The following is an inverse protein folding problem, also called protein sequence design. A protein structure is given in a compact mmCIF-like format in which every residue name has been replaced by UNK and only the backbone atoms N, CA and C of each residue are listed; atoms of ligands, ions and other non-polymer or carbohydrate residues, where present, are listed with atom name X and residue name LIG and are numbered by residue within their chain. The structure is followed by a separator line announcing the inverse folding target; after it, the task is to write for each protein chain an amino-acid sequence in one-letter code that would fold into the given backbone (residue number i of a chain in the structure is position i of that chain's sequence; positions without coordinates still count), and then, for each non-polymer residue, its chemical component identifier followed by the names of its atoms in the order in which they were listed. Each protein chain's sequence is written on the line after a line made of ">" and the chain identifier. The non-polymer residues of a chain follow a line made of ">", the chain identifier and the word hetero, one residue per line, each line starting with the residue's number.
data_IF_344646591872
#
_entry.id   IF_344646591872
#
_cell.length_a   1.000
_cell.length_b   1.000
_cell.length_c   1.000
_cell.angle_alpha   90.00
_cell.angle_beta   90.00
_cell.angle_gamma   90.00
#
_symmetry.space_group_name_H-M   'P 1'
#
loop_
_entity.id
_entity.type
_entity.pdbx_description
1 polymer ?
#
# COMPACT_ATOMS: atom_id res chain seq x y z
N UNK A 1 -1.96 8.99 3.07
CA UNK A 1 -0.73 9.96 2.22
C UNK A 1 1.00 9.42 2.65
N UNK A 2 0.50 8.93 3.91
CA UNK A 2 1.76 8.23 4.32
C UNK A 2 2.85 7.28 4.10
N UNK A 3 2.00 6.57 2.95
CA UNK A 3 2.44 4.89 2.45
C UNK A 3 2.80 5.16 0.72
N UNK A 4 2.73 6.10 0.22
CA UNK A 4 3.46 6.05 -1.05
C UNK A 4 4.45 6.95 -1.39
N UNK A 5 5.35 6.90 -2.55
CA UNK A 5 6.29 8.03 -2.76
C UNK A 5 5.77 9.32 -3.11
N UNK A 6 4.70 9.70 -3.81
CA UNK A 6 3.86 10.61 -3.32
C UNK A 6 3.99 11.69 -2.39
N UNK A 7 3.98 10.94 -1.18
CA UNK A 7 5.19 12.10 -0.36
C UNK A 7 5.97 12.79 -0.13
N UNK A 8 7.44 12.32 -0.27
CA UNK A 8 8.43 12.97 -1.21
C UNK A 8 8.08 14.02 -2.72
N UNK A 9 7.29 13.31 -2.84
CA UNK A 9 6.56 13.91 -4.26
C UNK A 9 6.01 15.13 -4.42
N UNK A 10 5.06 15.11 -3.32
CA UNK A 10 4.56 16.31 -2.87
C UNK A 10 5.25 17.51 -1.91
N UNK A 11 6.08 16.80 -0.99
CA UNK A 11 6.43 17.98 0.18
C UNK A 11 7.50 19.10 -1.04
N UNK A 12 8.39 18.80 -1.44
CA UNK A 12 9.75 19.04 -2.05
C UNK A 12 9.25 20.45 -2.90
N UNK A 13 10.19 21.26 -2.33
CA UNK A 13 10.02 23.03 -2.54
C UNK A 13 10.33 22.66 -4.49
N UNK A 14 10.15 23.19 -5.41
CA UNK A 14 10.60 22.98 -6.54
C UNK A 14 10.47 24.63 -7.00
N UNK A 15 11.90 25.10 -7.56
CA UNK A 15 11.76 26.32 -8.26
C UNK A 15 10.92 26.15 -9.42
N UNK A 16 10.66 25.67 -10.08
CA UNK A 16 9.32 26.01 -11.18
C UNK A 16 8.40 24.89 -11.33
N UNK A 17 7.83 24.96 -12.51
CA UNK A 17 6.96 24.08 -12.91
C UNK A 17 7.76 22.74 -13.39
N UNK A 18 9.17 22.83 -14.18
CA UNK A 18 9.81 21.97 -15.14
C UNK A 18 10.51 21.16 -13.91
N UNK A 19 10.99 21.90 -13.28
CA UNK A 19 11.66 21.27 -11.94
C UNK A 19 11.11 20.58 -10.84
N UNK A 20 9.53 20.58 -10.97
CA UNK A 20 8.85 20.04 -10.06
C UNK A 20 8.32 18.78 -11.05
N UNK A 21 7.78 19.06 -12.58
CA UNK A 21 7.60 17.52 -13.12
C UNK A 21 8.76 16.84 -13.21
N UNK A 22 9.68 17.00 -13.56
CA UNK A 22 11.08 16.26 -13.40
C UNK A 22 11.37 15.23 -12.01
N UNK A 23 11.10 16.12 -10.59
CA UNK A 23 10.86 15.20 -9.72
C UNK A 23 9.92 14.27 -9.36
N UNK A 24 8.91 14.69 -10.02
CA UNK A 24 7.43 13.89 -9.44
C UNK A 24 8.02 12.33 -10.54
N UNK A 25 9.01 12.63 -11.93
CA UNK A 25 8.80 11.56 -12.63
C UNK A 25 9.83 11.02 -12.04
N UNK A 26 11.17 11.25 -11.59
CA UNK A 26 12.01 11.00 -10.87
C UNK A 26 11.69 9.71 -9.80
N UNK A 27 10.83 10.10 -8.77
CA UNK A 27 10.13 9.71 -8.35
C UNK A 27 9.00 8.47 -8.16
N UNK A 28 8.90 8.52 -9.39
CA UNK A 28 8.06 7.63 -10.14
C UNK A 28 8.39 6.29 -10.78
N UNK A 29 10.02 6.60 -11.37
CA UNK A 29 10.89 5.71 -12.11
C UNK A 29 11.69 5.20 -10.80
N UNK A 30 12.24 5.50 -9.96
CA UNK A 30 12.66 4.54 -8.50
C UNK A 30 11.81 4.32 -7.82
N UNK A 31 10.04 4.34 -7.90
CA UNK A 31 9.45 3.34 -7.15
C UNK A 31 9.31 1.73 -7.90
N UNK A 32 10.53 1.21 -7.51
CA UNK A 32 9.73 -0.74 -8.12
C UNK A 32 10.93 -0.97 -6.80
N UNK A 33 10.52 -2.56 -6.93
CA UNK A 33 10.98 -3.54 -6.27
C UNK A 33 11.77 -2.87 -4.82
N UNK A 34 11.72 -2.50 -4.59
CA UNK A 34 12.30 -1.32 -2.63
C UNK A 34 10.85 -1.39 -1.45
N UNK A 35 10.70 -1.37 -0.23
CA UNK A 35 9.88 -1.53 0.21
C UNK A 35 9.76 0.23 0.52
N UNK A 36 8.74 0.76 0.05
CA UNK A 36 8.00 2.24 -0.21
C UNK A 36 8.49 2.70 1.64
N UNK A 37 8.03 2.29 2.58
CA UNK A 37 8.09 2.56 3.93
C UNK A 37 9.29 2.37 4.64
N UNK A 38 10.41 1.27 4.18
CA UNK A 38 11.30 0.90 5.27
C UNK A 38 12.35 2.01 4.33
N UNK A 39 12.44 2.29 2.85
CA UNK A 39 13.59 2.64 2.73
C UNK A 39 13.39 3.75 1.32
N UNK A 40 12.45 3.80 0.45
CA UNK A 40 12.30 4.59 -1.13
C UNK A 40 11.72 5.90 -0.37
N UNK A 41 10.65 6.09 1.08
CA UNK A 41 10.66 7.24 1.41
C UNK A 41 11.56 8.10 1.69
N UNK A 42 12.03 7.30 3.30
CA UNK A 42 12.94 7.50 4.01
C UNK A 42 14.15 8.38 3.46
N UNK A 43 14.84 7.73 2.24
CA UNK A 43 15.77 8.24 1.18
C UNK A 43 15.37 9.31 0.61
N UNK A 44 14.12 9.23 -0.09
CA UNK A 44 13.53 10.49 -0.67
C UNK A 44 13.89 11.96 0.12
N UNK A 45 13.09 11.96 1.17
CA UNK A 45 12.79 12.62 2.22
C UNK A 45 13.73 13.43 2.74
N UNK A 46 14.76 12.47 2.90
CA UNK A 46 16.56 12.73 3.36
C UNK A 46 17.15 13.46 2.19
N UNK A 47 16.84 13.40 0.89
CA UNK A 47 17.80 13.56 -0.26
C UNK A 47 16.49 15.13 -0.50
N UNK A 48 15.34 15.48 -0.20
CA UNK A 48 14.65 16.55 -0.03
C UNK A 48 15.15 17.51 0.71
N UNK A 49 15.12 16.89 2.78
CA UNK A 49 15.67 17.77 3.45
C UNK A 49 16.98 18.42 3.04
N UNK A 50 17.95 17.17 3.04
CA UNK A 50 19.49 17.62 2.45
C UNK A 50 19.53 19.34 1.19
N UNK A 51 18.63 18.91 0.40
CA UNK A 51 19.10 19.96 -1.09
C UNK A 51 18.33 21.28 -0.39
N UNK A 52 16.83 21.30 0.37
CA UNK A 52 16.53 22.54 1.22
C UNK A 52 18.00 23.07 1.97
N UNK A 53 18.15 22.38 2.30
CA UNK A 53 19.19 22.86 3.94
C UNK A 53 20.40 23.44 2.85
N UNK A 54 20.94 22.72 1.69
CA UNK A 54 21.91 23.72 0.58
C UNK A 54 21.29 24.35 -0.17
N UNK A 55 19.93 24.88 0.29
CA UNK A 55 19.14 25.79 -0.80
C UNK A 55 19.10 25.32 -2.47
N UNK A 56 19.07 24.06 -2.25
CA UNK A 56 19.39 23.37 -4.03
C UNK A 56 18.14 23.52 -3.89
N UNK A 57 18.09 22.74 -5.85
CA UNK A 57 16.84 22.80 -6.34
C UNK A 57 17.31 21.63 -7.14
N UNK A 58 16.29 20.39 -7.36
CA UNK A 58 16.36 19.37 -8.03
C UNK A 58 16.76 19.37 -9.53
N UNK A 59 16.52 20.44 -10.41
CA UNK A 59 16.77 20.99 -11.91
C UNK A 59 18.44 21.55 -11.64
N UNK A 60 19.20 21.92 -10.81
CA UNK A 60 20.25 22.09 -10.67
C UNK A 60 21.36 20.72 -10.70
N UNK A 61 21.03 19.43 -9.79
CA UNK A 61 21.14 18.39 -10.01
C UNK A 61 20.88 17.63 -11.69
N UNK A 62 19.95 17.89 -12.44
CA UNK A 62 19.93 17.86 -13.35
C UNK A 62 20.80 18.47 -14.46
N UNK A 63 21.93 19.55 -14.54
CA UNK A 63 22.31 19.80 -15.41
C UNK A 63 23.71 20.36 -15.19
N UNK A 64 24.25 19.35 -13.33
CA UNK A 64 25.50 19.43 -13.68
C UNK A 64 25.61 17.90 -12.39
N UNK A 65 26.46 17.14 -13.23
CA UNK A 65 26.73 15.67 -13.48
C UNK A 65 27.33 15.41 -11.86
N UNK A 66 28.50 16.38 -12.07
CA UNK A 66 29.26 16.86 -10.40
C UNK A 66 28.70 17.21 -9.07
N UNK A 67 27.86 18.09 -9.66
CA UNK A 67 26.58 18.27 -8.43
C UNK A 67 25.92 16.86 -8.06
N UNK A 68 24.82 16.23 -8.58
CA UNK A 68 24.25 15.28 -8.64
C UNK A 68 25.08 14.01 -7.83
N UNK A 69 26.28 13.62 -8.29
CA UNK A 69 27.19 12.59 -7.76
C UNK A 69 27.64 13.53 -6.05
N UNK A 70 27.54 14.09 -6.05
CA UNK A 70 28.06 14.95 -4.80
C UNK A 70 26.65 15.17 -4.00
N UNK A 71 25.46 15.42 -4.19
CA UNK A 71 24.49 15.49 -3.24
C UNK A 71 23.93 13.90 -3.53
N UNK A 72 23.62 13.60 -4.32
CA UNK A 72 23.25 11.64 -3.80
C UNK A 72 23.86 10.58 -3.33
N UNK A 73 25.50 11.11 -3.50
CA UNK A 73 26.43 10.14 -2.64
C UNK A 73 26.58 10.85 -1.46
N UNK A 74 26.10 11.83 -0.53
CA UNK A 74 26.16 12.45 0.66
C UNK A 74 25.54 12.80 1.58
N UNK A 75 23.91 12.86 1.27
CA UNK A 75 22.71 13.02 2.07
C UNK A 75 22.68 11.60 2.92
N UNK A 76 21.95 12.24 4.27
CA UNK A 76 21.64 10.72 5.31
C UNK A 76 20.14 10.58 5.26
N UNK A 77 19.86 9.42 5.41
CA UNK A 77 18.32 9.09 5.81
C UNK A 77 18.23 8.25 6.96
N UNK A 78 17.37 7.85 7.74
CA UNK A 78 17.43 6.34 8.43
C UNK A 78 16.44 5.53 8.16
N UNK A 79 16.36 4.68 7.61
CA UNK A 79 15.48 3.70 7.49
C UNK A 79 14.44 3.25 8.78
N UNK A 80 13.07 2.88 7.94
CA UNK A 80 11.86 2.31 8.84
C UNK A 80 12.54 1.43 10.18
N UNK A 81 13.47 0.38 9.91
CA UNK A 81 14.58 0.02 11.20
C UNK A 81 15.19 0.28 11.83
N UNK A 82 15.36 2.28 12.19
CA UNK A 82 16.10 2.98 12.58
C UNK A 82 17.58 2.52 12.00
N UNK A 83 17.95 2.21 10.99
CA UNK A 83 19.71 2.46 10.34
C UNK A 83 19.85 3.21 9.50
N UNK A 84 21.12 4.09 10.36
CA UNK A 84 21.22 5.33 9.17
C UNK A 84 22.02 4.83 8.19
N UNK A 85 21.66 5.89 6.92
CA UNK A 85 21.98 5.52 5.94
C UNK A 85 22.25 6.59 5.51
N UNK A 86 23.42 6.87 4.31
CA UNK A 86 24.50 7.85 3.28
C UNK A 86 23.84 7.72 2.30
N UNK A 87 23.51 8.55 1.74
CA UNK A 87 23.50 8.64 -0.37
C UNK A 87 22.36 7.90 -0.74
N UNK A 88 22.15 7.99 -1.99
CA UNK A 88 21.71 7.21 -3.06
C UNK A 88 21.45 5.36 -2.78
N UNK A 89 20.30 4.44 -2.33
CA UNK A 89 20.92 3.49 -2.14
C UNK A 89 19.23 2.82 -2.81
N UNK A 90 19.44 1.74 -3.55
CA UNK A 90 18.06 1.33 -4.42
C UNK A 90 19.03 -0.45 -4.64
N UNK A 91 18.23 -1.52 -4.77
CA UNK A 91 18.37 -2.58 -4.91
C UNK A 91 18.74 -2.78 -6.30
N UNK A 92 18.20 -2.22 -7.51
CA UNK A 92 19.13 -2.61 -8.42
C UNK A 92 19.67 -1.16 -9.77
N UNK A 93 19.28 0.16 -8.88
CA UNK A 93 19.67 0.81 -9.36
C UNK A 93 21.10 1.37 -8.74
N UNK A 94 21.53 1.84 -9.61
CA UNK A 94 23.53 2.58 -9.33
C UNK A 94 22.88 4.50 -9.43
N UNK A 95 24.06 4.76 -8.88
CA UNK A 95 24.14 6.16 -8.75
C UNK A 95 24.46 6.63 -10.17
N UNK A 96 25.05 5.87 -10.97
CA UNK A 96 25.50 6.01 -11.99
C UNK A 96 24.59 6.38 -13.31
N UNK A 97 23.46 5.21 -12.53
CA UNK A 97 22.10 4.87 -13.26
C UNK A 97 21.44 6.11 -13.55
N UNK A 98 21.27 6.98 -11.91
CA UNK A 98 20.61 8.34 -11.63
C UNK A 98 21.18 9.21 -12.58
N UNK A 99 22.72 9.55 -12.46
CA UNK A 99 23.31 10.32 -13.01
C UNK A 99 23.09 10.33 -14.62
N UNK A 100 23.07 9.23 -15.09
CA UNK A 100 22.69 8.77 -16.57
C UNK A 100 21.22 9.45 -16.94
N UNK A 101 20.06 9.34 -16.23
CA UNK A 101 18.50 9.42 -16.30
C UNK A 101 18.52 11.39 -15.99
N UNK A 102 19.31 11.77 -15.23
CA UNK A 102 19.51 13.33 -15.17
C UNK A 102 19.88 13.73 -16.45
N UNK A 103 21.35 13.06 -17.22
CA UNK A 103 21.60 13.37 -18.93
C UNK A 103 20.43 13.39 -19.20
N UNK A 104 19.20 12.62 -19.84
CA UNK A 104 18.35 12.21 -20.11
C UNK A 104 17.40 13.66 -20.21
N UNK A 105 17.04 13.51 -18.68
CA UNK A 105 15.77 14.57 -18.55
C UNK A 105 16.77 15.81 -18.60
N UNK A 106 17.96 16.61 -18.64
CA UNK A 106 18.76 17.45 -18.78
C UNK A 106 17.94 17.73 -20.78
N UNK A 107 18.61 16.68 -21.78
CA UNK A 107 18.31 16.36 -22.78
C UNK A 107 16.81 17.14 -23.40
N UNK A 108 15.86 16.56 -22.54
CA UNK A 108 14.00 16.71 -22.67
C UNK A 108 14.15 18.02 -22.36
N UNK A 109 14.58 18.62 -21.31
CA UNK A 109 14.85 20.20 -20.76
C UNK A 109 14.94 20.86 -21.94
N UNK A 110 16.10 20.64 -22.91
CA UNK A 110 16.66 21.47 -23.57
C UNK A 110 16.27 21.88 -24.95
N UNK A 111 16.00 20.09 -25.29
CA UNK A 111 14.89 20.33 -26.77
C UNK A 111 13.32 20.17 -26.52
N UNK A 112 12.63 20.26 -25.54
CA UNK A 112 11.19 20.14 -25.21
C UNK A 112 10.85 21.40 -24.53
N UNK A 113 11.51 22.12 -23.69
CA UNK A 113 11.15 22.97 -22.79
C UNK A 113 10.73 22.39 -21.55
N UNK A 114 9.71 21.46 -21.22
CA UNK A 114 9.53 21.11 -20.40
C UNK A 114 8.93 19.58 -21.06
N UNK A 115 8.70 18.83 -19.56
CA UNK A 115 8.15 17.68 -20.08
C UNK A 115 6.52 17.77 -20.20
N UNK A 116 5.67 18.77 -19.64
CA UNK A 116 4.26 18.96 -19.94
C UNK A 116 4.18 19.66 -21.20
N UNK A 117 5.06 20.49 -21.89
CA UNK A 117 5.13 20.64 -23.15
C UNK A 117 5.17 19.39 -24.16
N UNK A 118 6.07 18.69 -24.36
CA UNK A 118 6.00 17.06 -25.16
C UNK A 118 4.49 16.31 -24.84
N UNK A 119 3.86 15.99 -23.76
CA UNK A 119 3.07 15.50 -23.02
C UNK A 119 1.99 15.98 -23.56
N UNK A 120 1.42 17.26 -23.97
CA UNK A 120 0.61 18.11 -24.48
C UNK A 120 0.52 17.78 -26.21
N UNK A 121 1.72 17.86 -26.77
CA UNK A 121 1.47 17.71 -27.80
C UNK A 121 1.10 16.38 -28.13
N UNK A 122 1.74 15.32 -27.96
CA UNK A 122 1.23 14.16 -28.12
C UNK A 122 -0.17 13.59 -27.67
N UNK A 123 -0.09 14.70 -26.63
CA UNK A 123 -2.12 14.08 -26.30
C UNK A 123 -2.70 14.55 -27.37
N UNK A 124 -2.65 15.89 -27.62
CA UNK A 124 -3.53 16.71 -28.50
C UNK A 124 -3.86 15.62 -29.95
N UNK A 125 -2.55 15.11 -30.43
CA UNK A 125 -2.40 14.13 -31.33
C UNK A 125 -2.98 12.54 -31.34
N UNK A 126 -3.57 12.44 -30.08
CA UNK A 126 -3.79 11.40 -29.77
C UNK A 126 -4.95 11.16 -29.52
N UNK A 127 -6.11 12.37 -29.42
CA UNK A 127 -7.08 12.92 -29.00
C UNK A 127 -7.95 11.85 -29.90
N UNK A 128 -7.78 11.31 -30.98
CA UNK A 128 -8.81 10.80 -31.81
C UNK A 128 -8.75 9.19 -31.56
N UNK A 129 -7.87 8.96 -30.39
CA UNK A 129 -7.84 7.49 -30.49
C UNK A 129 -8.87 6.60 -29.22
N UNK A 130 -8.42 5.45 -29.51
CA UNK A 130 -9.50 4.71 -28.33
C UNK A 130 -9.25 5.43 -26.84
N UNK A 131 -8.05 5.08 -26.58
CA UNK A 131 -7.32 5.51 -25.44
C UNK A 131 -5.75 6.38 -25.31
N UNK A 132 -6.20 7.43 -25.56
CA UNK A 132 -4.97 9.11 -26.14
C UNK A 132 -3.88 9.38 -25.23
N UNK A 133 -4.11 8.60 -24.18
CA UNK A 133 -2.94 8.13 -22.93
C UNK A 133 -2.52 7.21 -23.03
N UNK A 134 -2.48 6.46 -23.99
CA UNK A 134 -1.60 5.44 -24.60
C UNK A 134 -0.29 5.83 -25.17
N UNK A 135 -0.88 6.85 -25.73
CA UNK A 135 0.17 7.45 -26.92
C UNK A 135 1.30 8.19 -26.02
N UNK A 136 0.27 8.79 -25.39
CA UNK A 136 1.25 9.91 -24.17
C UNK A 136 2.39 8.47 -23.51
N UNK A 137 1.97 7.80 -22.88
CA UNK A 137 2.84 6.80 -22.16
C UNK A 137 3.78 6.30 -22.78
N UNK A 138 3.39 5.78 -24.65
CA UNK A 138 4.44 5.23 -25.50
C UNK A 138 5.17 5.76 -25.43
N UNK A 139 4.90 7.19 -26.06
CA UNK A 139 5.84 8.57 -26.29
C UNK A 139 6.52 8.80 -24.82
N UNK A 140 6.36 8.82 -23.69
CA UNK A 140 7.40 8.94 -22.84
C UNK A 140 8.26 8.05 -22.63
N UNK A 141 7.95 6.67 -22.89
CA UNK A 141 9.20 5.74 -23.24
C UNK A 141 9.95 6.25 -24.14
N UNK A 142 9.36 6.38 -25.49
CA UNK A 142 10.26 6.27 -26.50
C UNK A 142 10.98 7.83 -26.56
N UNK A 143 10.87 8.73 -25.84
CA UNK A 143 11.14 10.26 -25.16
C UNK A 143 12.71 9.61 -24.98
N UNK A 144 12.57 9.54 -23.42
CA UNK A 144 13.24 8.65 -22.16
C UNK A 144 14.41 7.32 -22.69
N UNK A 145 14.06 6.86 -23.50
CA UNK A 145 14.62 5.55 -24.32
C UNK A 145 15.66 6.40 -25.32
N UNK A 146 14.80 7.04 -26.52
CA UNK A 146 15.76 7.78 -27.46
C UNK A 146 17.06 9.02 -27.13
N UNK A 147 16.80 9.32 -26.03
CA UNK A 147 18.17 10.05 -25.40
C UNK A 147 18.77 9.92 -24.79
N UNK A 148 18.38 8.12 -24.67
CA UNK A 148 19.85 7.33 -23.79
C UNK A 148 19.29 6.50 -22.21
N UNK A 149 18.27 6.62 -22.03
CA UNK A 149 17.61 6.10 -21.30
C UNK A 149 16.97 4.61 -20.94
N UNK A 150 17.65 3.98 -20.20
CA UNK A 150 17.50 2.31 -20.43
C UNK A 150 17.16 1.68 -19.06
N UNK A 151 16.88 0.11 -18.89
CA UNK A 151 16.62 -0.22 -17.95
C UNK A 151 17.71 0.11 -16.48
N UNK A 152 17.60 -0.25 -15.63
CA UNK A 152 16.30 -0.46 -14.73
C UNK A 152 15.42 0.68 -14.29
N UNK A 153 15.72 1.74 -14.89
CA UNK A 153 14.88 3.14 -15.07
C UNK A 153 13.79 3.04 -15.70
N UNK A 154 14.25 3.39 -17.18
CA UNK A 154 13.24 3.91 -18.15
C UNK A 154 12.99 2.34 -19.12
N UNK A 155 11.91 1.97 -18.76
CA UNK A 155 11.37 0.57 -19.69
C UNK A 155 12.18 1.16 -21.00
N UNK A 156 12.25 -0.11 -22.20
CA UNK A 156 12.40 -0.07 -23.40
C UNK A 156 11.77 -0.92 -24.12
N UNK A 157 10.72 -1.12 -23.92
CA UNK A 157 9.88 -2.06 -24.65
C UNK A 157 8.43 -1.23 -23.52
N UNK A 158 7.17 -1.74 -24.82
CA UNK A 158 6.32 -0.94 -24.43
C UNK A 158 5.31 -2.50 -24.22
N UNK A 159 5.48 -3.36 -24.03
CA UNK A 159 5.08 -4.57 -23.52
C UNK A 159 4.47 -4.84 -22.26
N UNK A 160 5.33 -4.60 -20.88
CA UNK A 160 4.93 -4.33 -19.39
C UNK A 160 3.82 -3.76 -19.11
N UNK A 161 3.20 -3.79 -18.22
CA UNK A 161 2.20 -3.03 -17.66
C UNK A 161 2.66 -1.69 -17.38
N UNK A 162 3.80 -0.92 -17.79
CA UNK A 162 4.57 -0.10 -17.41
C UNK A 162 3.96 0.82 -16.63
N UNK A 163 3.11 0.21 -14.83
CA UNK A 163 2.94 0.73 -14.05
C UNK A 163 3.33 2.36 -13.31
N UNK A 164 4.92 2.44 -13.66
CA UNK A 164 5.66 3.59 -12.88
C UNK A 164 5.14 4.86 -13.82
N UNK A 165 4.78 4.79 -15.51
CA UNK A 165 4.54 5.79 -15.76
C UNK A 165 2.91 5.98 -16.03
N UNK A 166 2.18 4.70 -15.78
CA UNK A 166 0.81 4.97 -15.51
C UNK A 166 0.32 5.98 -14.16
N UNK A 167 1.17 5.44 -13.38
CA UNK A 167 0.80 5.84 -11.58
C UNK A 167 1.68 7.84 -12.16
N UNK A 168 2.64 7.88 -12.51
CA UNK A 168 2.89 9.00 -13.15
C UNK A 168 2.21 9.98 -13.71
N UNK A 169 1.09 9.76 -14.54
CA UNK A 169 0.10 10.30 -15.16
C UNK A 169 -1.05 10.22 -14.35
N UNK A 170 -1.21 9.17 -13.82
CA UNK A 170 -2.60 9.71 -12.18
C UNK A 170 -1.96 10.55 -11.62
N UNK A 171 -0.35 10.88 -11.19
CA UNK A 171 -0.13 12.17 -10.38
C UNK A 171 -0.38 13.61 -10.81
N UNK A 172 0.43 13.25 -12.05
CA UNK A 172 0.42 14.84 -12.90
C UNK A 172 -1.08 15.45 -13.15
N UNK A 173 -2.27 14.75 -13.30
CA UNK A 173 -3.86 14.88 -13.60
C UNK A 173 -4.75 14.62 -12.85
N UNK A 174 -4.55 14.09 -11.93
CA UNK A 174 -5.84 14.04 -10.73
C UNK A 174 -5.66 14.99 -9.93
N UNK A 175 -6.87 15.27 -9.23
CA UNK A 175 -6.87 16.37 -7.91
C UNK A 175 -5.90 15.23 -6.67
N UNK A 176 -6.27 15.54 -5.89
CA UNK A 176 -6.18 15.28 -4.20
C UNK A 176 -6.58 14.11 -4.22
N UNK A 177 -6.42 13.09 -3.88
CA UNK A 177 -4.76 12.89 -3.04
C UNK A 177 -3.66 13.22 -4.24
N UNK A 178 -3.62 13.16 -5.14
CA UNK A 178 -2.64 13.47 -6.62
C UNK A 178 -2.50 14.69 -6.52
N UNK A 179 -1.24 14.83 -7.52
CA UNK A 179 -0.80 16.57 -7.19
C UNK A 179 -1.14 17.83 -8.21
N UNK A 180 -2.49 17.44 -9.82
CA UNK A 180 -2.83 17.78 -10.21
C UNK A 180 -1.96 19.37 -11.04
N UNK A 181 -0.77 18.79 -11.47
CA UNK A 181 0.17 19.72 -12.34
C UNK A 181 -0.20 19.80 -13.36
N UNK A 182 -1.51 19.12 -14.24
CA UNK A 182 -1.07 19.34 -15.39
C UNK A 182 -2.64 19.08 -15.71
N UNK A 183 -3.13 19.94 -16.05
CA UNK A 183 -5.11 20.40 -16.42
C UNK A 183 -5.61 20.14 -17.79
N UNK A 184 -4.64 19.89 -18.95
CA UNK A 184 -4.93 19.82 -20.03
C UNK A 184 -5.27 18.34 -20.71
N UNK A 185 -5.30 17.58 -19.54
CA UNK A 185 -5.46 15.79 -19.54
C UNK A 185 -7.02 15.64 -18.99
N UNK A 186 -7.59 14.94 -19.72
CA UNK A 186 -8.70 14.61 -19.28
C UNK A 186 -8.85 13.46 -17.93
N UNK A 187 -9.03 12.96 -16.87
CA UNK A 187 -9.12 11.83 -16.22
C UNK A 187 -9.30 11.11 -16.35
N UNK A 188 -10.70 11.06 -17.56
CA UNK A 188 -11.44 10.00 -18.31
C UNK A 188 -10.81 8.95 -18.96
N UNK A 189 -9.79 9.49 -19.69
CA UNK A 189 -8.62 9.04 -20.80
C UNK A 189 -7.50 8.18 -19.63
N UNK A 190 -7.88 8.43 -18.66
CA UNK A 190 -6.39 7.62 -18.30
C UNK A 190 -6.19 6.16 -17.60
N UNK A 191 -5.46 5.68 -17.57
CA UNK A 191 -4.99 4.33 -17.30
C UNK A 191 -4.06 3.90 -16.26
N UNK A 192 -4.93 2.53 -15.89
CA UNK A 192 -4.68 1.97 -14.28
C UNK A 192 -3.10 1.86 -14.33
N UNK A 193 -2.91 1.94 -12.81
CA UNK A 193 -1.25 1.58 -12.58
C UNK A 193 -1.28 0.31 -12.45
N UNK A 194 -1.27 -0.95 -12.75
CA UNK A 194 -1.57 -2.42 -12.50
C UNK A 194 -0.31 -2.67 -12.00
N UNK A 195 -0.36 -3.66 -11.25
CA UNK A 195 0.62 -4.31 -10.44
C UNK A 195 -0.31 -5.70 -9.81
N UNK A 196 0.53 -6.25 -9.36
CA UNK A 196 0.22 -7.59 -8.80
C UNK A 196 -0.39 -7.55 -7.32
N UNK A 197 -0.70 -6.57 -6.76
CA UNK A 197 -1.47 -6.09 -6.08
C UNK A 197 -2.82 -5.95 -6.44
N UNK A 198 -2.82 -5.00 -7.27
CA UNK A 198 -4.44 -4.40 -8.13
C UNK A 198 -4.56 -5.59 -8.93
N UNK A 199 -3.97 -6.42 -9.37
CA UNK A 199 -4.29 -7.58 -10.35
C UNK A 199 -5.11 -8.30 -9.54
N UNK A 200 -4.55 -8.87 -8.42
CA UNK A 200 -4.89 -10.17 -7.44
C UNK A 200 -6.31 -9.61 -6.87
N UNK A 201 -6.28 -7.91 -6.39
CA UNK A 201 -7.37 -7.65 -5.84
C UNK A 201 -9.09 -7.67 -7.01
N UNK A 202 -8.50 -7.29 -8.33
CA UNK A 202 -9.55 -7.42 -9.41
C UNK A 202 -9.95 -8.42 -9.66
N UNK A 203 -9.34 -9.75 -9.58
CA UNK A 203 -9.11 -10.73 -9.77
C UNK A 203 -10.25 -11.51 -8.53
N UNK A 204 -9.76 -11.28 -7.48
CA UNK A 204 -11.08 -12.20 -6.23
C UNK A 204 -11.85 -11.42 -5.99
N UNK A 205 -12.05 -9.61 -5.72
CA UNK A 205 -13.04 -9.39 -5.58
C UNK A 205 -14.21 -8.99 -6.65
N UNK A 206 -13.79 -9.29 -8.02
CA UNK A 206 -14.56 -8.95 -9.10
C UNK A 206 -14.73 -9.82 -9.88
N UNK A 207 -13.41 -10.82 -9.94
CA UNK A 207 -13.91 -12.21 -11.04
C UNK A 207 -12.66 -11.55 -12.69
N UNK A 208 -12.22 -10.12 -12.34
CA UNK A 208 -11.67 -9.76 -13.74
C UNK A 208 -9.85 -10.16 -13.34
N UNK A 209 -9.91 -11.18 -14.56
CA UNK A 209 -8.79 -11.68 -14.35
C UNK A 209 -8.10 -11.19 -15.99
N UNK A 210 -6.78 -10.37 -15.04
CA UNK A 210 -5.87 -9.61 -16.23
C UNK A 210 -4.54 -10.06 -16.00
N UNK A 211 -3.31 -9.94 -17.34
CA UNK A 211 -2.06 -10.25 -17.32
C UNK A 211 -1.43 -8.98 -16.67
N UNK A 212 0.14 -9.01 -16.26
CA UNK A 212 0.90 -7.86 -15.99
C UNK A 212 1.67 -7.29 -17.21
N UNK A 213 0.76 -7.38 -17.77
CA UNK A 213 0.73 -6.49 -19.64
C UNK A 213 -0.06 -5.46 -19.82
N UNK A 214 0.93 -4.49 -20.87
CA UNK A 214 -0.25 -3.65 -21.84
C UNK A 214 -1.63 -4.16 -21.74
N UNK A 215 -1.95 -4.76 -22.18
CA UNK A 215 -3.62 -5.41 -22.39
C UNK A 215 -4.19 -5.63 -21.27
N UNK A 216 -3.93 -6.06 -20.45
CA UNK A 216 -4.46 -6.27 -18.85
C UNK A 216 -4.46 -4.70 -18.06
N UNK A 217 -3.46 -4.01 -18.79
CA UNK A 217 -3.82 -2.20 -17.98
C UNK A 217 -5.29 -1.92 -19.10
N UNK A 218 -5.22 -2.20 -20.22
CA UNK A 218 -6.45 -1.53 -20.91
C UNK A 218 -7.31 -2.67 -20.52
N UNK A 219 -7.60 -3.28 -20.56
CA UNK A 219 -8.95 -4.89 -19.68
C UNK A 219 -9.37 -4.31 -18.53
N UNK A 220 -8.17 -4.17 -17.47
CA UNK A 220 -8.55 -3.69 -16.10
C UNK A 220 -9.15 -2.02 -16.17
N UNK A 221 -8.49 -1.19 -17.13
CA UNK A 221 -9.28 0.50 -17.04
C UNK A 221 -10.80 0.11 -17.54
N UNK A 222 -11.02 -0.89 -18.43
CA UNK A 222 -12.49 -0.71 -19.16
C UNK A 222 -13.11 -1.09 -17.77
N UNK A 223 -13.38 -2.29 -17.09
CA UNK A 223 -13.38 -2.57 -15.77
C UNK A 223 -13.79 -1.59 -15.14
N UNK A 224 -12.67 -0.47 -14.97
CA UNK A 224 -13.09 0.51 -13.72
C UNK A 224 -14.29 1.43 -14.32
N UNK A 225 -13.47 1.63 -15.75
CA UNK A 225 -14.62 2.46 -16.55
C UNK A 225 -15.49 2.08 -16.29
N UNK A 226 -16.32 1.43 -16.25
CA UNK A 226 -18.02 0.46 -16.31
C UNK A 226 -18.55 0.90 -14.78
N UNK A 227 -16.99 1.24 -13.48
CA UNK A 227 -17.98 1.29 -12.14
C UNK A 227 -18.13 3.83 -12.19
N UNK A 228 -16.60 3.53 -13.13
CA UNK A 228 -16.81 5.38 -13.18
C UNK A 228 -15.78 6.01 -14.51
N UNK A 229 -17.15 6.11 -15.53
CA UNK A 229 -16.52 6.70 -16.22
C UNK A 229 -15.60 7.62 -16.41
N UNK A 230 -16.54 8.55 -15.62
CA UNK A 230 -15.49 10.00 -15.44
C UNK A 230 -14.26 10.21 -14.77
N UNK A 231 -13.70 8.83 -14.15
CA UNK A 231 -12.53 8.63 -13.38
C UNK A 231 -12.35 7.80 -13.01
N UNK A 232 -12.09 6.79 -13.56
CA UNK A 232 -11.80 5.36 -13.99
C UNK A 232 -10.60 4.77 -12.96
N UNK A 233 -9.45 5.42 -13.23
CA UNK A 233 -7.95 5.33 -12.01
C UNK A 233 -8.59 5.94 -11.00
N UNK A 234 -9.59 6.33 -10.64
CA UNK A 234 -9.56 6.69 -8.76
C UNK A 234 -9.78 6.03 -8.09
N UNK A 235 -10.22 4.01 -8.40
CA UNK A 235 -10.38 3.15 -8.08
C UNK A 235 -9.00 2.64 -7.88
N UNK A 236 -8.12 2.30 -8.52
CA UNK A 236 -7.01 1.56 -8.69
C UNK A 236 -6.01 2.16 -7.21
N UNK A 237 -6.04 3.83 -6.46
CA UNK A 237 -5.25 3.60 -5.83
C UNK A 237 -6.20 3.11 -4.17
N UNK A 238 -7.38 2.98 -4.18
CA UNK A 238 -8.17 2.21 -3.35
C UNK A 238 -8.27 0.51 -3.18
N UNK A 239 -8.29 0.14 -4.48
CA UNK A 239 -7.97 -0.95 -4.31
C UNK A 239 -6.63 -1.41 -4.00
N UNK A 240 -5.32 -0.74 -4.57
CA UNK A 240 -4.10 -1.34 -4.77
C UNK A 240 -3.95 -1.29 -2.68
N UNK A 241 -4.49 -0.29 -1.80
CA UNK A 241 -4.18 -0.26 -0.65
C UNK A 241 -5.03 -1.61 0.23
N UNK A 242 -5.55 -2.10 -0.26
CA UNK A 242 -6.25 -2.98 0.12
C UNK A 242 -4.97 -4.33 0.14
N UNK A 243 -4.44 -4.71 -0.93
CA UNK A 243 -3.21 -5.48 -0.75
C UNK A 243 -1.89 -5.12 -0.03
N UNK A 244 -1.77 -3.49 -0.36
CA UNK A 244 -0.44 -2.84 0.65
C UNK A 244 -0.61 -2.92 2.13
N UNK A 245 -2.13 -3.38 2.73
CA UNK A 245 -2.57 -2.84 3.96
C UNK A 245 -2.47 -4.41 5.12
N UNK A 246 -2.07 -5.48 3.54
CA UNK A 246 -2.22 -7.13 4.12
C UNK A 246 -3.57 -7.11 4.33
N UNK A 247 -4.74 -6.73 3.92
CA UNK A 247 -6.02 -7.41 4.03
C UNK A 247 -6.33 -8.70 2.87
N UNK A 248 -5.74 -8.59 1.16
CA UNK A 248 -5.52 -8.85 0.42
C UNK A 248 -4.64 -9.71 0.03
N UNK A 249 -3.62 -10.47 0.62
CA UNK A 249 -1.97 -10.97 1.13
C UNK A 249 -2.68 -11.97 -0.47
N UNK A 250 -1.08 -12.39 -0.21
CA UNK A 250 -0.55 -12.96 -1.89
C UNK A 250 -1.37 -14.59 -1.76
N UNK A 251 -1.19 -14.92 -0.17
CA UNK A 251 -1.70 -16.34 0.48
C UNK A 251 -3.00 -16.13 0.49
N UNK A 252 -4.34 -16.63 0.01
CA UNK A 252 -5.59 -16.45 0.13
C UNK A 252 -5.65 -16.44 2.11
N UNK A 253 -5.29 -17.38 2.26
CA UNK A 253 -5.72 -18.39 3.74
C UNK A 253 -5.02 -16.80 5.04
N UNK A 254 -3.86 -16.50 4.37
CA UNK A 254 -2.98 -14.83 4.93
C UNK A 254 -4.01 -14.04 5.21
N UNK A 255 -5.26 -13.84 4.08
CA UNK A 255 -5.86 -12.65 4.11
C UNK A 255 -6.66 -12.36 5.05
N UNK A 256 -6.46 -11.38 5.34
CA UNK A 256 -7.27 -10.53 6.41
C UNK A 256 -9.03 -10.22 5.99
N UNK A 257 -9.59 -11.17 5.72
CA UNK A 257 -10.86 -11.15 4.41
C UNK A 257 -12.11 -10.19 5.37
N UNK A 258 -12.01 -10.51 6.86
CA UNK A 258 -12.84 -10.35 7.56
C UNK A 258 -12.88 -8.38 7.45
N UNK A 259 -11.82 -8.22 7.88
CA UNK A 259 -11.27 -6.80 8.36
C UNK A 259 -11.37 -6.05 6.72
N UNK A 260 -11.43 -6.81 5.47
CA UNK A 260 -11.33 -6.08 4.13
C UNK A 260 -12.67 -5.13 3.80
N UNK A 261 -12.49 -3.81 3.76
CA UNK A 261 -13.28 -2.79 3.22
C UNK A 261 -14.04 -3.23 1.80
N UNK A 262 -13.53 -4.65 1.39
CA UNK A 262 -14.49 -5.11 0.25
C UNK A 262 -15.01 -6.05 0.38
N UNK A 263 -15.28 -6.89 2.32
CA UNK A 263 -15.41 -8.07 2.16
C UNK A 263 -17.03 -8.33 1.48
N UNK A 264 -17.95 -7.20 1.75
CA UNK A 264 -19.43 -7.32 1.06
C UNK A 264 -19.72 -7.66 -0.57
N UNK A 265 -18.52 -7.31 -1.20
CA UNK A 265 -18.60 -7.40 -2.40
C UNK A 265 -17.42 -8.19 -3.34
N UNK A 266 -16.56 -8.93 -2.41
CA UNK A 266 -15.57 -10.13 -2.47
C UNK A 266 -15.63 -10.82 -2.96
N UNK A 267 -15.99 -11.50 -4.11
CA UNK A 267 -16.25 -12.70 -4.17
C UNK A 267 -15.50 -14.11 -3.44
N UNK A 268 -14.39 -13.61 -3.15
CA UNK A 268 -13.33 -14.65 -2.79
C UNK A 268 -13.74 -14.57 -1.48
N UNK A 269 -14.11 -13.34 -0.87
CA UNK A 269 -14.40 -13.87 0.63
C UNK A 269 -15.65 -14.70 0.64
N UNK A 270 -16.55 -15.09 -0.12
CA UNK A 270 -17.50 -15.75 -0.14
C UNK A 270 -16.73 -17.02 0.47
N UNK A 271 -16.26 -18.31 -0.01
CA UNK A 271 -15.06 -18.98 0.35
C UNK A 271 -14.46 -18.92 1.16
N UNK A 272 -14.58 -18.90 2.72
CA UNK A 272 -13.66 -19.03 3.57
C UNK A 272 -12.81 -20.01 3.60
N UNK A 273 -11.02 -19.54 3.98
CA UNK A 273 -10.58 -20.95 4.14
C UNK A 273 -10.23 -20.45 5.60
N UNK A 274 -10.75 -21.87 6.13
CA UNK A 274 -10.18 -22.06 7.38
C UNK A 274 -8.63 -21.78 7.96
N UNK A 275 -8.68 -21.15 9.04
CA UNK A 275 -8.25 -20.50 9.64
C UNK A 275 -7.35 -21.54 10.43
N UNK A 276 -5.76 -21.91 9.83
CA UNK A 276 -4.43 -22.50 10.45
C UNK A 276 -4.79 -22.54 12.17
N UNK A 277 -5.27 -23.03 12.88
CA UNK A 277 -5.32 -23.09 14.70
C UNK A 277 -3.78 -23.92 14.84
N UNK A 278 -3.60 -22.87 15.61
CA UNK A 278 -1.98 -23.68 16.71
C UNK A 278 -2.60 -24.08 17.80
N UNK A 279 -3.00 -25.32 18.55
CA UNK A 279 -3.51 -25.45 20.00
C UNK A 279 -2.58 -24.64 21.04
N UNK A 280 -3.57 -23.98 22.01
CA UNK A 280 -2.64 -23.40 23.18
C UNK A 280 -1.50 -24.14 24.00
N UNK A 281 -0.11 -23.24 23.38
CA UNK A 281 1.05 -24.24 23.59
C UNK A 281 1.83 -23.26 24.83
N UNK A 282 2.38 -23.97 25.90
CA UNK A 282 3.54 -23.03 26.24
C UNK A 282 2.77 -22.07 27.24
N UNK A 283 3.09 -20.79 26.68
CA UNK A 283 2.77 -19.39 27.69
C UNK A 283 1.49 -18.64 27.11
N UNK A 284 0.77 -19.28 26.35
CA UNK A 284 -0.85 -18.46 26.54
C UNK A 284 -1.92 -19.62 27.30
N UNK A 285 -1.07 -20.98 27.71
CA UNK A 285 -1.73 -21.93 29.17
C UNK A 285 -1.31 -21.26 30.10
N UNK A 286 -0.44 -20.69 30.16
CA UNK A 286 0.41 -20.32 31.63
C UNK A 286 -0.46 -18.73 31.64
N UNK A 287 -0.78 -17.76 30.90
CA UNK A 287 -1.13 -16.89 30.99
C UNK A 287 -3.04 -17.28 31.55
N UNK A 288 -3.34 -18.33 30.81
CA UNK A 288 -4.53 -18.60 30.76
C UNK A 288 -5.24 -19.08 32.20
N UNK A 289 -4.03 -20.17 32.75
CA UNK A 289 -4.18 -20.39 33.95
C UNK A 289 -4.04 -19.53 35.18
N UNK A 290 -2.98 -18.51 35.15
CA UNK A 290 -3.39 -17.63 35.83
C UNK A 290 -4.31 -16.45 35.29
N UNK A 291 -5.13 -16.12 35.18
CA UNK A 291 -6.24 -15.63 34.77
C UNK A 291 -7.57 -16.83 35.37
N UNK A 292 -7.49 -17.92 35.18
CA UNK A 292 -8.25 -18.69 35.70
C UNK A 292 -7.83 -18.75 37.79
N UNK A 293 -6.76 -18.52 37.77
CA UNK A 293 -6.51 -18.67 39.72
C UNK A 293 -6.92 -17.09 39.69
N UNK A 294 -7.45 -16.40 39.29
CA UNK A 294 -7.96 -15.08 40.03
C UNK A 294 -9.24 -14.74 39.95
N UNK A 295 -9.60 -15.23 38.72
CA UNK A 295 -10.73 -14.97 38.09
C UNK A 295 -11.71 -16.52 38.26
N UNK A 296 -10.89 -17.35 38.30
CA UNK A 296 -12.07 -18.96 38.08
C UNK A 296 -13.43 -18.49 38.78
N UNK A 297 -12.96 -18.62 40.24
CA UNK A 297 -14.53 -18.86 40.92
C UNK A 297 -15.91 -18.21 40.54
N UNK A 298 -15.78 -16.79 39.26
CA UNK A 298 -16.80 -16.53 38.89
C UNK A 298 -17.12 -17.39 37.98
N UNK A 299 -16.51 -18.37 37.23
CA UNK A 299 -17.01 -19.20 36.24
C UNK A 299 -17.63 -20.24 36.65
N UNK A 300 -18.88 -20.74 36.15
CA UNK A 300 -19.40 -22.10 36.18
C UNK A 300 -19.46 -23.39 35.10
N UNK A 301 -18.77 -22.58 34.09
CA UNK A 301 -18.05 -23.75 33.38
C UNK A 301 -16.98 -22.93 32.52
N UNK A 302 -15.86 -23.95 32.20
CA UNK A 302 -14.77 -23.73 31.50
C UNK A 302 -14.63 -24.41 30.43
N UNK A 303 -14.33 -24.04 29.24
CA UNK A 303 -14.77 -25.18 28.19
C UNK A 303 -13.35 -24.32 27.24
N UNK A 304 -12.29 -25.01 27.23
CA UNK A 304 -10.90 -24.52 26.39
C UNK A 304 -10.96 -25.19 25.11
N UNK A 305 -10.64 -24.82 23.64
CA UNK A 305 -10.49 -24.82 22.56
C UNK A 305 -11.64 -25.52 21.98
N UNK A 306 -12.50 -24.74 22.12
CA UNK A 306 -14.03 -24.41 21.82
C UNK A 306 -14.18 -24.50 20.11
N UNK A 307 -14.87 -25.58 19.72
CA UNK A 307 -15.64 -25.72 18.26
C UNK A 307 -16.16 -24.88 17.68
N UNK A 308 -15.88 -24.17 16.56
CA UNK A 308 -16.89 -22.47 15.78
C UNK A 308 -16.54 -23.69 14.71
N UNK A 309 -17.68 -22.90 13.69
CA UNK A 309 -17.89 -23.31 12.04
C UNK A 309 -16.76 -22.98 11.32
N UNK A 310 -15.55 -23.97 11.50
CA UNK A 310 -14.03 -23.53 10.72
C UNK A 310 -13.16 -22.69 11.73
N UNK A 311 -13.50 -22.80 12.63
CA UNK A 311 -12.81 -22.20 13.98
C UNK A 311 -12.46 -22.56 15.34
N UNK A 312 -11.67 -22.19 15.59
CA UNK A 312 -11.74 -22.70 16.91
C UNK A 312 -11.28 -21.44 18.34
N UNK A 313 -12.29 -21.16 19.40
CA UNK A 313 -11.55 -20.12 20.28
C UNK A 313 -10.49 -20.99 21.51
N UNK A 314 -9.95 -20.18 21.81
CA UNK A 314 -9.10 -20.85 23.00
C UNK A 314 -9.90 -21.15 24.16
N UNK A 315 -10.93 -20.41 24.30
CA UNK A 315 -12.27 -20.94 25.47
C UNK A 315 -13.39 -20.02 25.08
N UNK A 316 -14.41 -20.95 25.54
CA UNK A 316 -15.55 -20.34 26.00
C UNK A 316 -15.91 -20.69 27.95
N UNK A 317 -16.27 -19.55 28.40
CA UNK A 317 -16.89 -19.48 29.54
C UNK A 317 -18.03 -19.06 30.05
N UNK A 318 -18.74 -20.21 30.96
CA UNK A 318 -20.17 -19.10 31.27
C UNK A 318 -19.71 -18.90 33.01
N UNK A 319 -20.39 -17.35 33.23
CA UNK A 319 -20.45 -16.74 33.86
C UNK A 319 -21.44 -17.18 35.23
N UNK A 320 -21.70 -17.55 36.35
CA UNK A 320 -22.54 -17.40 37.21
C UNK A 320 -23.51 -16.58 37.25
N UNK A 321 -23.24 -15.12 36.61
CA UNK A 321 -24.15 -14.45 36.11
C UNK A 321 -24.98 -14.94 35.31
N UNK A 322 -25.00 -15.84 34.45
CA UNK A 322 -25.63 -16.42 33.33
C UNK A 322 -24.76 -15.41 31.85
N UNK A 323 -23.45 -14.84 32.22
CA UNK A 323 -23.09 -14.19 31.16
C UNK A 323 -22.03 -15.14 30.12
N UNK A 324 -22.05 -15.26 28.98
CA UNK A 324 -21.28 -16.19 28.34
C UNK A 324 -20.14 -15.49 27.78
N UNK A 325 -18.22 -15.18 28.16
CA UNK A 325 -17.70 -14.96 27.58
C UNK A 325 -16.59 -16.17 26.44
N UNK A 326 -16.19 -15.30 24.71
CA UNK A 326 -15.82 -15.76 24.31
C UNK A 326 -14.29 -15.57 24.17
N UNK A 327 -12.66 -15.82 24.60
CA UNK A 327 -11.97 -15.86 24.79
C UNK A 327 -10.97 -16.28 23.84
N UNK A 328 -9.93 -15.28 23.54
CA UNK A 328 -8.82 -15.33 22.81
C UNK A 328 -7.43 -15.14 23.94
N UNK A 329 -6.65 -16.08 23.86
CA UNK A 329 -5.11 -15.55 24.98
C UNK A 329 -4.17 -14.88 24.23
N UNK A 330 -3.67 -14.24 24.69
CA UNK A 330 -2.16 -13.82 24.10
C UNK A 330 -1.05 -12.98 24.76
N UNK A 331 0.33 -13.13 24.40
CA UNK A 331 1.10 -12.91 24.85
C UNK A 331 0.83 -11.40 25.26
N UNK A 332 0.49 -10.42 24.31
CA UNK A 332 0.61 -8.86 23.61
C UNK A 332 -0.89 -8.78 23.57
N UNK A 333 -1.81 -7.65 23.52
CA UNK A 333 -2.83 -7.51 22.71
C UNK A 333 -2.04 -7.11 21.55
N UNK A 334 -2.93 -7.64 20.43
CA UNK A 334 -2.57 -7.35 18.92
C UNK A 334 -4.21 -7.11 18.15
N UNK A 335 -3.86 -6.92 16.92
CA UNK A 335 -5.39 -6.21 15.95
C UNK A 335 -5.55 -7.93 15.27
N UNK A 336 -4.92 -8.75 14.91
CA UNK A 336 -5.13 -10.08 14.71
C UNK A 336 -6.19 -10.93 16.02
N UNK A 337 -5.74 -10.61 17.65
CA UNK A 337 -6.24 -11.65 18.45
C UNK A 337 -7.98 -10.46 18.52
N UNK A 338 -7.95 -9.39 18.23
CA UNK A 338 -9.45 -8.12 18.59
C UNK A 338 -10.07 -9.17 17.17
N UNK A 339 -9.72 -8.91 15.80
CA UNK A 339 -10.04 -10.20 14.36
C UNK A 339 -10.67 -11.24 15.10
N UNK A 340 -9.62 -11.94 15.85
CA UNK A 340 -10.33 -13.87 16.05
C UNK A 340 -11.52 -13.31 16.97
N UNK A 341 -11.33 -12.41 18.35
CA UNK A 341 -12.40 -12.85 19.01
C UNK A 341 -13.94 -11.96 18.72
N UNK A 342 -13.89 -11.33 17.83
CA UNK A 342 -14.83 -10.71 17.41
C UNK A 342 -15.43 -11.35 16.02
N UNK A 343 -14.63 -12.22 15.39
CA UNK A 343 -15.20 -13.23 14.55
C UNK A 343 -15.80 -14.27 15.41
N UNK A 344 -15.11 -15.30 16.37
CA UNK A 344 -15.89 -16.07 17.35
C UNK A 344 -17.01 -15.74 17.65
N UNK A 345 -16.82 -15.05 18.50
CA UNK A 345 -18.39 -13.97 18.93
C UNK A 345 -19.60 -13.89 18.07
N UNK A 346 -19.50 -13.86 16.60
CA UNK A 346 -19.98 -13.86 15.64
C UNK A 346 -20.59 -15.40 15.32
N UNK A 347 -19.53 -16.56 15.41
CA UNK A 347 -19.59 -17.66 14.95
C UNK A 347 -20.60 -18.54 16.04
N UNK A 348 -20.53 -18.28 17.35
CA UNK A 348 -21.12 -18.61 18.25
C UNK A 348 -22.41 -18.03 18.82
N UNK A 349 -22.80 -16.81 18.34
CA UNK A 349 -23.99 -16.26 18.08
C UNK A 349 -24.83 -16.97 16.96
N UNK A 350 -24.54 -16.80 15.80
CA UNK A 350 -24.82 -17.77 14.73
C UNK A 350 -25.26 -19.44 15.30
N UNK A 351 -24.41 -19.95 16.14
CA UNK A 351 -24.41 -21.83 16.44
C UNK A 351 -25.34 -21.54 17.24
N UNK A 352 -25.14 -20.86 18.81
CA UNK A 352 -25.74 -20.87 19.76
C UNK A 352 -27.06 -19.97 19.87
N UNK A 353 -27.28 -19.52 19.07
CA UNK A 353 -28.25 -18.16 19.20
C UNK A 353 -28.13 -17.50 20.69
N UNK A 354 -26.34 -17.13 21.34
CA UNK A 354 -26.27 -16.19 22.47
C UNK A 354 -25.08 -15.58 22.22
N UNK A 355 -25.29 -14.27 22.77
CA UNK A 355 -24.44 -13.27 22.16
C UNK A 355 -23.45 -13.30 23.21
N UNK A 356 -22.15 -14.09 23.27
CA UNK A 356 -21.21 -13.90 23.78
C UNK A 356 -20.31 -12.40 24.20
N UNK A 357 -20.05 -12.36 25.17
CA UNK A 357 -18.79 -11.50 25.34
C UNK A 357 -17.77 -11.77 24.50
N UNK A 358 -16.90 -10.72 23.85
CA UNK A 358 -15.62 -11.13 23.55
C UNK A 358 -14.95 -10.66 24.58
N UNK A 359 -13.82 -11.70 24.76
CA UNK A 359 -12.71 -11.05 26.09
C UNK A 359 -10.77 -11.35 25.24
N UNK A 360 -10.22 -10.67 25.87
CA UNK A 360 -9.03 -10.85 25.56
C UNK A 360 -8.24 -10.92 26.30
N UNK A 361 -7.76 -12.57 26.62
CA UNK A 361 -6.76 -12.50 28.22
C UNK A 361 -5.19 -11.90 27.89
N UNK A 362 -4.52 -11.28 28.30
CA UNK A 362 -3.31 -11.17 28.03
C UNK A 362 -2.40 -10.72 29.23
N UNK A 363 -1.20 -10.57 28.94
CA UNK A 363 0.32 -10.23 29.82
C UNK A 363 0.34 -8.58 30.31
N UNK A 364 -0.15 -7.78 28.71
CA UNK A 364 0.16 -6.56 28.66
C UNK A 364 -0.58 -6.07 27.44
N UNK A 365 -0.80 -4.59 27.94
CA UNK A 365 -1.91 -4.57 26.42
C UNK A 365 -1.28 -2.81 26.69
N UNK A 366 -1.29 -2.11 25.17
CA UNK A 366 -0.91 -0.97 24.92
C UNK A 366 -2.34 -0.22 25.53
N UNK A 367 -1.70 1.04 26.47
CA UNK A 367 -3.35 1.94 26.67
C UNK A 367 -4.45 1.82 25.91
N UNK A 368 -3.58 2.59 24.36
CA UNK A 368 -4.34 3.44 23.65
C UNK A 368 -5.34 2.20 22.47
N UNK A 369 -4.76 0.83 22.44
CA UNK A 369 -5.20 -0.39 21.78
C UNK A 369 -6.52 -0.50 22.57
N UNK A 370 -6.26 -1.05 24.23
CA UNK A 370 -6.80 -1.15 24.99
C UNK A 370 -8.36 -0.67 25.16
N UNK A 371 -8.18 0.75 24.92
CA UNK A 371 -9.14 1.72 25.20
C UNK A 371 -10.13 1.57 23.59
N UNK A 372 -9.46 1.72 22.95
CA UNK A 372 -10.05 1.48 21.37
C UNK A 372 -10.97 0.16 21.39
N UNK A 373 -10.24 -0.97 21.97
CA UNK A 373 -10.79 -2.35 21.87
C UNK A 373 -12.23 -2.30 22.94
N UNK A 374 -12.08 -1.81 23.92
CA UNK A 374 -13.30 -1.29 24.85
C UNK A 374 -14.66 -0.66 24.11
N UNK A 375 -14.32 0.52 24.39
CA UNK A 375 -14.94 1.66 23.43
C UNK A 375 -15.57 1.13 22.18
N UNK A 376 -14.89 0.61 21.42
CA UNK A 376 -15.26 1.18 19.80
C UNK A 376 -15.67 -1.04 19.58
N UNK A 377 -14.97 -1.74 20.03
CA UNK A 377 -15.71 -2.59 19.47
C UNK A 377 -16.08 -3.72 20.68
N UNK A 378 -16.42 -3.35 21.82
CA UNK A 378 -16.89 -3.48 23.15
C UNK A 378 -16.19 -4.83 23.36
N UNK A 379 -15.01 -5.03 22.95
CA UNK A 379 -14.04 -6.34 23.70
C UNK A 379 -13.23 -5.82 25.24
N UNK A 380 -13.47 -6.72 25.92
CA UNK A 380 -12.65 -6.82 27.05
C UNK A 380 -11.73 -7.03 26.89
N UNK A 381 -10.74 -6.49 27.77
CA UNK A 381 -9.05 -6.83 27.70
C UNK A 381 -8.84 -7.17 29.18
N UNK A 382 -8.92 -8.37 29.70
CA UNK A 382 -8.05 -8.73 31.04
C UNK A 382 -6.72 -8.47 30.64
N UNK A 383 -5.58 -7.96 31.75
CA UNK A 383 -4.50 -7.98 31.58
C UNK A 383 -3.81 -8.69 33.12
N UNK A 384 -3.04 -9.69 32.95
CA UNK A 384 -2.70 -10.69 34.18
C UNK A 384 -1.72 -10.62 34.12
N UNK A 385 -0.75 -9.22 34.17
CA UNK A 385 0.55 -9.02 34.64
C UNK A 385 0.91 -8.86 35.39
#
# INVERSE_FOLDING_TARGET
>A
MESSVLGPARIYSAKNKVDREFWVLFCALVDFQVPVMGVLKPMLMGLVEFMEKKRLRFIELVHDDGLARRVLGRFSWVSGGGARNTGFKHRFVKLDDVVSLFRVFRRIIEEKGSLGSFVKEVYEDSLSKEEPVEGVVFGLVELLSGYGGGPPLVPVKCTSALKRLNLFMRWMVRPYPDLSLWNFIDKRHLLVSLDDGLRRVLSRAFSVNVGLSWRGVIDATRFLRELNPDDPVKYDYLLSRVSIMGYCAKELEKSRCHLCPLVNVCEASRFKPEPHHVPLRGKEREIFEKFLSVYGEEFDSVTTEYPLEGYRADAVLHRRNCETWIVEVEEKLNYNAIGQVVTYRYFFFKTRGVKAKPVIVCLRSDKRLREACEVEQGVEVVEVG
#
